data_IF_676863931353
#
_entry.id   IF_676863931353
#
_cell.length_a   1.000
_cell.length_b   1.000
_cell.length_c   1.000
_cell.angle_alpha   90.00
_cell.angle_beta   90.00
_cell.angle_gamma   90.00
#
_symmetry.space_group_name_H-M   'P 1'
#
loop_
_entity.id
_entity.type
_entity.pdbx_description
1 polymer ?
#
# COMPACT_ATOMS: atom_id res chain seq x y z
N UNK A 1 -5.73 32.14 8.43
CA UNK A 1 -4.71 30.56 8.59
C UNK A 1 -5.53 29.47 9.17
N UNK A 2 -6.27 29.02 8.73
CA UNK A 2 -7.10 28.09 8.34
C UNK A 2 -7.31 27.11 8.83
N UNK A 3 -8.64 27.14 9.02
CA UNK A 3 -9.48 25.85 9.56
C UNK A 3 -9.00 24.82 8.58
N UNK A 4 -8.83 24.60 7.36
CA UNK A 4 -8.97 23.65 6.30
C UNK A 4 -8.14 22.57 6.60
N UNK A 5 -7.31 22.68 7.44
CA UNK A 5 -6.03 21.62 7.93
C UNK A 5 -6.14 21.04 9.25
N UNK A 6 -6.92 21.76 9.77
CA UNK A 6 -7.94 21.61 11.07
C UNK A 6 -8.65 20.14 11.10
N UNK A 7 -9.31 20.71 10.42
CA UNK A 7 -10.74 19.34 9.31
C UNK A 7 -9.88 17.88 8.88
N UNK A 8 -8.49 18.10 8.13
CA UNK A 8 -7.62 17.17 7.57
C UNK A 8 -7.03 16.28 8.89
N UNK A 9 -6.28 16.98 9.68
CA UNK A 9 -5.54 16.14 11.29
C UNK A 9 -6.64 15.14 11.64
N UNK A 10 -7.74 15.35 11.46
CA UNK A 10 -8.68 14.84 12.54
C UNK A 10 -9.31 13.07 12.16
N UNK A 11 -8.99 13.71 10.54
CA UNK A 11 -8.81 12.16 10.30
C UNK A 11 -7.68 11.56 9.93
N UNK A 12 -6.27 12.09 9.71
CA UNK A 12 -5.42 11.46 9.37
C UNK A 12 -4.45 11.19 10.31
N UNK A 13 -4.68 12.04 11.84
CA UNK A 13 -4.11 11.32 13.04
C UNK A 13 -4.58 10.11 13.15
N UNK A 14 -5.89 9.78 13.46
CA UNK A 14 -6.70 8.44 14.32
C UNK A 14 -6.25 7.35 12.76
N UNK A 15 -6.20 7.93 11.49
CA UNK A 15 -5.37 6.57 10.60
C UNK A 15 -4.16 6.54 10.65
N UNK A 16 -3.16 7.47 10.78
CA UNK A 16 -2.27 7.41 11.40
C UNK A 16 -1.46 6.54 12.73
N UNK A 17 -2.20 6.87 13.58
CA UNK A 17 -2.33 6.35 15.05
C UNK A 17 -2.71 4.44 14.67
N UNK A 18 -3.81 4.51 14.32
CA UNK A 18 -4.13 3.09 13.24
C UNK A 18 -3.00 2.17 12.99
N UNK A 19 -2.45 3.05 11.71
CA UNK A 19 -1.69 2.10 10.90
C UNK A 19 -0.36 2.09 11.46
N UNK A 20 -0.26 2.94 12.84
CA UNK A 20 1.37 2.24 13.86
C UNK A 20 0.87 1.79 14.77
N UNK A 21 -0.22 1.39 15.29
CA UNK A 21 -0.73 1.17 16.62
C UNK A 21 -1.06 -0.50 16.44
N UNK A 22 -2.27 -0.64 15.01
CA UNK A 22 -2.56 -1.82 14.71
C UNK A 22 -1.46 -3.69 14.90
N UNK A 23 -0.56 -2.79 13.77
CA UNK A 23 0.29 -4.40 14.15
C UNK A 23 1.07 -4.41 15.72
N UNK A 24 0.98 -3.95 16.54
CA UNK A 24 1.66 -3.92 18.00
C UNK A 24 1.28 -5.02 18.29
N UNK A 25 0.24 -5.42 18.85
CA UNK A 25 -0.41 -6.77 19.42
C UNK A 25 -0.19 -7.73 18.68
N UNK A 26 -0.56 -7.68 17.50
CA UNK A 26 0.08 -9.17 16.63
C UNK A 26 1.42 -8.98 17.08
N UNK A 27 2.53 -7.90 16.85
CA UNK A 27 4.21 -8.70 17.31
C UNK A 27 4.00 -8.79 18.67
N UNK A 28 3.21 -8.49 19.64
CA UNK A 28 3.24 -8.84 21.37
C UNK A 28 3.06 -10.13 21.59
N UNK A 29 1.61 -9.97 21.18
CA UNK A 29 1.42 -11.53 21.37
C UNK A 29 1.72 -12.38 20.89
N UNK A 30 2.23 -12.56 19.65
CA UNK A 30 2.36 -13.70 18.64
C UNK A 30 4.26 -13.96 18.02
N UNK A 31 4.21 -14.17 18.82
CA UNK A 31 6.12 -14.18 18.29
C UNK A 31 6.52 -15.63 17.74
N UNK A 32 5.25 -16.09 17.12
CA UNK A 32 5.61 -16.69 15.71
C UNK A 32 5.77 -15.88 14.19
N UNK A 33 6.51 -16.79 12.91
CA UNK A 33 6.10 -16.59 11.61
C UNK A 33 4.53 -16.07 11.48
N UNK A 34 3.66 -16.87 12.12
CA UNK A 34 2.03 -16.38 11.32
C UNK A 34 1.71 -14.37 12.41
N UNK A 35 2.07 -14.62 13.59
CA UNK A 35 1.94 -13.32 14.02
C UNK A 35 2.90 -12.16 13.17
N UNK A 36 4.16 -12.61 13.01
CA UNK A 36 4.75 -11.74 11.70
C UNK A 36 3.76 -11.04 10.62
N UNK A 37 3.50 -11.96 9.77
CA UNK A 37 2.51 -12.38 8.84
C UNK A 37 1.30 -11.70 9.23
N UNK A 38 0.68 -11.82 10.67
CA UNK A 38 -0.11 -10.53 10.67
C UNK A 38 -0.21 -9.33 10.49
N UNK A 39 0.95 -9.52 11.55
CA UNK A 39 1.59 -7.68 11.71
C UNK A 39 1.65 -7.02 10.24
N UNK A 40 2.44 -7.46 9.71
CA UNK A 40 2.52 -7.19 7.87
C UNK A 40 1.71 -6.65 7.46
N UNK A 41 0.28 -7.29 7.41
CA UNK A 41 -0.65 -7.50 6.77
C UNK A 41 -1.34 -6.29 7.55
N UNK A 42 -1.65 -6.09 8.94
CA UNK A 42 -2.86 -5.15 9.41
C UNK A 42 -1.61 -3.83 9.32
N UNK A 43 -0.52 -3.69 9.06
CA UNK A 43 0.77 -2.77 8.49
C UNK A 43 0.08 -1.91 7.53
N UNK A 44 0.10 -3.21 6.69
CA UNK A 44 -0.29 -2.70 4.72
C UNK A 44 -1.88 -2.29 4.62
N UNK A 45 -2.40 -2.62 5.58
CA UNK A 45 -4.14 -2.12 5.76
C UNK A 45 -4.12 -0.94 6.14
N UNK A 46 -3.70 -0.96 7.55
CA UNK A 46 -3.36 0.70 8.09
C UNK A 46 -2.81 1.88 7.44
N UNK A 47 -1.43 1.64 6.30
CA UNK A 47 -1.16 2.12 5.17
C UNK A 47 -1.91 2.68 4.34
N UNK A 48 -2.54 1.47 3.88
CA UNK A 48 -3.54 2.30 2.52
C UNK A 48 -4.81 2.72 3.14
N UNK A 49 -5.52 2.62 4.21
CA UNK A 49 -6.52 3.48 4.86
C UNK A 49 -5.93 4.73 5.45
N UNK A 50 -4.58 4.91 5.62
CA UNK A 50 -3.67 6.14 6.04
C UNK A 50 -4.28 6.99 4.58
N UNK A 51 -3.51 6.28 3.45
CA UNK A 51 -3.60 6.92 1.85
C UNK A 51 -4.92 7.29 1.62
N UNK A 52 -5.82 6.11 1.54
CA UNK A 52 -7.08 6.43 1.05
C UNK A 52 -7.86 7.65 1.77
N UNK A 53 -7.73 7.90 3.16
CA UNK A 53 -8.38 8.70 3.63
C UNK A 53 -7.53 10.47 3.25
N UNK A 54 -6.73 10.70 3.11
CA UNK A 54 -5.67 11.29 2.87
C UNK A 54 -6.16 12.11 1.46
N UNK A 55 -6.37 11.44 0.39
CA UNK A 55 -7.28 11.50 -0.84
C UNK A 55 -8.92 11.22 -1.07
N UNK A 56 -9.18 10.91 0.12
CA UNK A 56 -11.09 11.46 -0.02
C UNK A 56 -11.44 12.49 -0.30
N UNK A 57 -10.80 13.85 0.14
CA UNK A 57 -11.62 15.17 -0.47
C UNK A 57 -11.51 15.21 -1.48
N UNK A 58 -10.13 14.34 -2.55
CA UNK A 58 -10.04 15.06 -3.64
C UNK A 58 -11.02 13.85 -4.20
N UNK A 59 -11.12 12.67 -4.12
CA UNK A 59 -12.44 11.93 -4.38
C UNK A 59 -13.54 12.59 -4.34
N UNK A 60 -13.97 13.86 -3.45
CA UNK A 60 -15.46 14.39 -3.34
C UNK A 60 -15.69 15.72 -4.07
N UNK A 61 -14.26 16.19 -4.50
CA UNK A 61 -14.04 17.95 -4.53
C UNK A 61 -14.58 17.81 -5.93
N UNK A 62 -16.26 18.58 -5.87
CA UNK A 62 -16.68 19.16 -7.00
C UNK A 62 -16.07 20.51 -7.52
N UNK A 63 -14.79 20.15 -7.90
CA UNK A 63 -14.25 21.83 -9.45
C UNK A 63 -14.53 22.94 -8.31
N UNK A 64 -14.55 23.33 -7.07
CA UNK A 64 -14.53 24.28 -6.50
C UNK A 64 -13.19 25.07 -5.76
N UNK A 65 -12.55 25.53 -6.69
CA UNK A 65 -11.92 26.93 -5.97
C UNK A 65 -10.02 26.18 -5.68
N UNK A 66 -9.57 25.20 -5.57
CA UNK A 66 -8.29 24.94 -5.50
C UNK A 66 -7.09 24.28 -6.55
N UNK A 67 -6.37 25.41 -6.45
CA UNK A 67 -4.66 25.98 -6.84
C UNK A 67 -5.04 25.60 -8.41
N UNK A 68 -4.13 26.35 -9.05
CA UNK A 68 -3.92 26.75 -10.57
C UNK A 68 -2.94 26.02 -10.72
N UNK A 69 -2.45 24.72 -10.13
CA UNK A 69 -1.37 23.66 -10.67
C UNK A 69 -1.81 22.35 -9.60
N UNK A 70 -2.83 21.23 -10.25
CA UNK A 70 -3.19 20.33 -9.62
C UNK A 70 -2.29 19.07 -9.95
N UNK A 71 -1.06 19.25 -10.84
CA UNK A 71 0.04 18.33 -10.45
C UNK A 71 0.98 18.96 -9.02
N UNK A 72 1.18 19.85 -8.80
CA UNK A 72 1.99 20.34 -7.84
C UNK A 72 0.78 20.30 -6.30
N UNK A 73 -0.33 20.20 -6.48
CA UNK A 73 -1.17 19.89 -5.10
C UNK A 73 -0.89 18.44 -4.98
N UNK A 74 -1.07 17.44 -6.26
CA UNK A 74 -0.71 16.42 -6.08
C UNK A 74 0.63 15.99 -5.38
N UNK A 75 1.58 16.25 -6.22
CA UNK A 75 2.73 15.84 -5.60
C UNK A 75 3.13 16.22 -4.43
N UNK A 76 2.32 17.23 -3.28
CA UNK A 76 2.67 17.54 -2.32
C UNK A 76 2.05 16.68 -1.77
N UNK A 77 0.77 16.27 -1.74
CA UNK A 77 -0.09 15.12 -0.93
C UNK A 77 0.83 14.19 -0.25
N UNK A 78 1.02 13.67 -2.03
CA UNK A 78 2.20 12.43 -2.29
C UNK A 78 3.39 12.16 -1.39
N UNK A 79 4.21 13.73 -1.58
CA UNK A 79 5.05 13.67 -0.19
C UNK A 79 4.71 13.70 1.00
N UNK A 80 3.85 14.73 1.36
CA UNK A 80 2.96 14.20 2.57
C UNK A 80 2.63 12.75 3.41
N UNK A 81 2.18 12.38 2.19
CA UNK A 81 1.62 11.11 2.97
C UNK A 81 2.89 9.94 2.82
N UNK A 82 3.67 10.02 1.72
CA UNK A 82 5.21 9.15 1.88
C UNK A 82 6.08 9.68 3.03
N UNK A 83 6.23 10.72 3.38
CA UNK A 83 6.77 11.37 5.18
C UNK A 83 5.82 10.65 5.88
N UNK A 84 4.65 10.22 5.83
CA UNK A 84 4.03 9.94 7.48
C UNK A 84 3.98 8.70 6.93
N UNK A 85 3.72 7.85 6.15
CA UNK A 85 4.38 6.37 6.32
C UNK A 85 5.13 5.76 6.53
N UNK A 86 6.66 6.45 6.18
CA UNK A 86 7.66 6.22 6.22
C UNK A 86 8.21 5.93 7.93
N UNK A 87 7.63 7.49 8.68
CA UNK A 87 7.10 7.27 10.13
C UNK A 87 6.66 6.36 10.53
N UNK A 88 5.33 6.28 10.17
CA UNK A 88 4.59 4.68 10.61
C UNK A 88 5.71 3.16 10.37
N UNK A 89 6.42 3.25 9.45
CA UNK A 89 6.87 1.86 9.08
C UNK A 89 8.67 2.09 10.22
N UNK A 90 9.05 3.59 9.92
CA UNK A 90 9.97 3.27 10.74
C UNK A 90 9.81 3.13 12.80
N UNK A 91 8.51 3.69 13.08
CA UNK A 91 8.03 3.16 14.45
C UNK A 91 7.46 1.56 14.20
N UNK A 92 7.65 0.72 13.06
CA UNK A 92 7.23 -0.50 13.26
C UNK A 92 8.14 -1.37 13.40
N UNK A 93 9.24 -0.69 12.50
CA UNK A 93 10.72 -1.50 12.11
C UNK A 93 11.47 -1.25 13.75
N UNK A 94 11.26 -0.36 14.68
CA UNK A 94 11.74 0.15 15.67
C UNK A 94 11.05 -0.92 17.00
N UNK A 95 10.18 -1.28 17.28
CA UNK A 95 9.36 -2.14 17.69
C UNK A 95 9.80 -3.67 17.19
N UNK A 96 9.68 -3.74 16.22
CA UNK A 96 10.27 -4.99 15.33
C UNK A 96 11.52 -5.68 15.63
N UNK A 97 12.67 -4.82 15.81
CA UNK A 97 13.72 -4.85 15.76
C UNK A 97 13.81 -4.61 17.30
N UNK A 98 13.39 -4.28 18.43
CA UNK A 98 13.36 -4.53 19.88
C UNK A 98 12.62 -5.06 20.21
N UNK A 99 11.87 -6.21 19.65
CA UNK A 99 11.61 -7.32 20.17
C UNK A 99 12.19 -9.21 19.86
N UNK A 100 12.32 -8.81 18.74
CA UNK A 100 13.57 -9.69 18.16
C UNK A 100 15.06 -9.47 18.23
N UNK A 101 15.45 -10.18 18.83
CA UNK A 101 16.85 -10.16 19.39
C UNK A 101 18.28 -10.02 18.12
N UNK A 102 17.63 -10.03 16.89
CA UNK A 102 18.77 -10.10 15.54
C UNK A 102 17.80 -9.77 14.55
N UNK A 103 18.22 -8.82 13.96
CA UNK A 103 18.69 -8.25 12.46
C UNK A 103 17.44 -9.42 11.52
N UNK A 104 16.31 -9.24 12.11
CA UNK A 104 15.41 -9.66 10.58
C UNK A 104 15.19 -8.33 9.50
N UNK A 105 16.40 -7.73 9.19
CA UNK A 105 16.24 -7.16 8.13
C UNK A 105 15.23 -7.43 6.81
N UNK A 106 15.24 -8.89 6.63
CA UNK A 106 13.93 -8.89 5.50
C UNK A 106 12.85 -8.42 5.78
N UNK A 107 11.86 -8.95 7.21
CA UNK A 107 11.04 -8.43 7.52
C UNK A 107 10.85 -6.99 7.80
N UNK A 108 11.67 -6.19 7.98
CA UNK A 108 11.30 -5.07 8.21
C UNK A 108 11.50 -4.16 6.26
N UNK A 109 12.64 -4.86 5.49
CA UNK A 109 12.26 -4.66 4.01
C UNK A 109 10.84 -5.04 3.83
N UNK A 110 10.64 -5.90 4.15
CA UNK A 110 8.70 -6.68 3.33
C UNK A 110 7.56 -5.48 3.78
N UNK A 111 8.11 -4.69 5.11
CA UNK A 111 6.83 -4.04 5.69
C UNK A 111 7.00 -2.35 4.28
N UNK A 112 8.70 -2.22 4.78
CA UNK A 112 9.00 -0.84 3.32
C UNK A 112 8.27 -1.37 2.22
N UNK A 113 8.37 -2.59 1.97
CA UNK A 113 7.57 -3.16 0.37
C UNK A 113 6.12 -2.90 -0.03
N UNK A 114 5.25 -2.78 1.66
CA UNK A 114 4.41 -2.49 1.34
C UNK A 114 3.60 -1.36 1.00
N UNK A 115 4.59 -0.02 1.36
CA UNK A 115 4.44 1.31 1.23
C UNK A 115 3.90 1.51 -0.47
N UNK A 116 5.05 0.60 -1.25
CA UNK A 116 5.01 0.97 -2.54
C UNK A 116 3.43 0.69 -3.06
N UNK A 117 2.99 -0.64 -2.77
CA UNK A 117 1.26 -0.07 -3.66
C UNK A 117 0.37 0.90 -2.71
N UNK A 118 0.64 0.60 -1.19
CA UNK A 118 0.01 1.68 -0.69
C UNK A 118 0.04 3.05 -1.32
N UNK A 119 1.18 3.55 -1.45
CA UNK A 119 1.44 5.19 -2.07
C UNK A 119 0.99 5.28 -3.08
N UNK A 120 0.77 4.05 -4.45
CA UNK A 120 0.83 4.42 -5.75
C UNK A 120 -0.86 3.51 -6.32
N UNK A 121 -1.19 2.76 -5.55
CA UNK A 121 -2.38 1.99 -6.00
C UNK A 121 -3.44 2.63 -5.19
N UNK A 122 -3.57 2.61 -3.94
CA UNK A 122 -4.81 3.21 -3.30
C UNK A 122 -4.76 4.74 -3.60
N UNK A 123 -4.42 5.98 -3.90
CA UNK A 123 -4.79 6.77 -4.36
C UNK A 123 -5.31 7.21 -5.56
N UNK A 124 -4.77 6.16 -6.62
CA UNK A 124 -5.65 6.06 -7.97
C UNK A 124 -7.24 5.08 -7.56
N UNK A 125 -6.97 4.35 -6.75
CA UNK A 125 -8.66 3.69 -6.62
C UNK A 125 -9.34 4.29 -5.51
N UNK A 126 -8.58 5.38 -4.80
CA UNK A 126 -9.75 6.32 -4.31
C UNK A 126 -10.17 7.16 -5.07
N UNK A 127 -9.33 7.59 -6.20
CA UNK A 127 -10.25 8.59 -6.77
C UNK A 127 -11.12 8.21 -8.08
N UNK A 128 -11.37 6.81 -8.14
CA UNK A 128 -11.95 5.98 -9.34
C UNK A 128 -13.33 5.33 -8.45
N UNK A 129 -13.25 5.01 -7.23
CA UNK A 129 -14.29 4.79 -6.30
C UNK A 129 -15.13 5.61 -5.24
N UNK A 130 -14.19 6.93 -5.55
CA UNK A 130 -14.80 8.08 -4.24
C UNK A 130 -14.84 7.43 -3.32
N UNK A 131 -14.76 5.91 -2.11
CA UNK A 131 -15.18 5.83 -1.27
C UNK A 131 -13.53 5.31 -0.73
N UNK A 132 -13.05 5.72 0.18
CA UNK A 132 -11.69 5.36 1.11
C UNK A 132 -11.72 3.84 1.54
N UNK A 133 -13.11 3.46 2.00
CA UNK A 133 -12.74 1.83 2.70
C UNK A 133 -12.78 1.13 1.26
N UNK A 134 -13.59 1.23 -0.02
CA UNK A 134 -13.43 0.42 -0.81
C UNK A 134 -12.31 0.31 -1.73
N UNK A 135 -11.55 1.34 -1.66
CA UNK A 135 -10.14 1.85 -2.34
C UNK A 135 -9.06 1.11 -1.19
N UNK A 136 -9.03 0.95 -0.73
CA UNK A 136 -8.36 0.04 0.84
C UNK A 136 -8.63 -1.31 0.22
N UNK A 137 -9.75 -2.17 0.49
CA UNK A 137 -9.96 -3.34 -0.16
C UNK A 137 -9.90 -3.56 -1.33
N UNK A 138 -10.08 -2.81 -2.48
CA UNK A 138 -9.33 -3.29 -3.40
C UNK A 138 -7.90 -2.88 -4.11
N UNK A 139 -7.42 -2.34 -2.90
CA UNK A 139 -5.56 -2.44 -3.02
C UNK A 139 -5.29 -3.93 -2.40
N UNK A 140 -5.78 -4.20 -1.40
CA UNK A 140 -5.01 -5.36 -0.21
C UNK A 140 -5.63 -6.61 -1.57
N UNK A 141 -7.22 -6.37 -2.38
CA UNK A 141 -7.40 -7.97 -3.27
C UNK A 141 -6.44 -7.47 -4.51
N UNK A 142 -5.96 -6.68 -5.11
CA UNK A 142 -5.20 -6.43 -6.29
C UNK A 142 -3.56 -6.85 -5.77
N UNK A 143 -3.13 -6.55 -4.41
CA UNK A 143 -1.59 -6.78 -4.22
C UNK A 143 -1.72 -8.68 -3.72
N UNK A 144 -2.76 -9.18 -3.53
CA UNK A 144 -3.33 -10.51 -2.74
C UNK A 144 -3.29 -11.14 -4.06
N UNK A 145 -4.03 -10.65 -5.81
CA UNK A 145 -4.20 -11.02 -7.00
C UNK A 145 -2.52 -11.27 -7.53
N UNK A 146 -1.95 -10.29 -7.32
CA UNK A 146 -0.55 -10.44 -7.19
C UNK A 146 0.62 -11.36 -7.44
N UNK A 147 0.01 -11.38 -5.81
CA UNK A 147 0.92 -12.75 -4.98
C UNK A 147 0.86 -14.15 -5.75
N UNK A 148 -0.27 -14.62 -6.18
CA UNK A 148 -1.17 -15.66 -6.84
C UNK A 148 -1.03 -15.51 -7.99
N UNK A 149 -0.96 -14.86 -8.87
CA UNK A 149 -0.32 -14.31 -9.91
C UNK A 149 1.28 -14.96 -9.94
N UNK A 150 2.09 -14.31 -9.31
CA UNK A 150 3.40 -15.38 -9.00
C UNK A 150 3.57 -16.58 -8.59
N UNK A 151 2.65 -16.99 -8.10
CA UNK A 151 2.62 -18.49 -7.07
C UNK A 151 2.37 -19.48 -8.89
N UNK A 152 1.67 -18.92 -9.50
CA UNK A 152 0.35 -19.60 -10.57
C UNK A 152 2.24 -19.48 -12.04
N UNK A 153 2.85 -18.43 -12.15
CA UNK A 153 3.68 -18.59 -12.90
C UNK A 153 4.89 -19.38 -12.43
N UNK A 154 4.91 -19.57 -11.24
CA UNK A 154 6.32 -20.36 -10.73
C UNK A 154 5.73 -21.74 -10.84
N UNK A 155 4.66 -22.35 -10.82
CA UNK A 155 3.94 -23.46 -10.85
C UNK A 155 4.22 -23.69 -12.12
N UNK A 156 4.03 -22.75 -13.35
CA UNK A 156 3.65 -23.40 -14.72
C UNK A 156 5.24 -23.59 -15.09
N UNK A 157 6.33 -22.69 -15.08
CA UNK A 157 7.76 -22.53 -15.08
C UNK A 157 8.35 -23.92 -14.49
N UNK A 158 8.31 -24.08 -13.14
CA UNK A 158 9.08 -25.11 -12.65
C UNK A 158 8.23 -26.20 -12.51
N UNK A 159 6.51 -26.13 -12.18
CA UNK A 159 6.01 -27.81 -12.71
C UNK A 159 6.22 -28.12 -14.07
N UNK A 160 6.46 -27.55 -15.36
CA UNK A 160 6.44 -28.30 -16.41
C UNK A 160 8.24 -29.05 -16.32
N UNK A 161 9.11 -28.67 -15.62
CA UNK A 161 10.51 -29.45 -15.34
C UNK A 161 10.42 -30.52 -14.21
N UNK A 162 9.39 -30.30 -13.53
CA UNK A 162 9.33 -31.05 -12.34
C UNK A 162 8.77 -32.24 -13.41
N UNK A 163 7.16 -32.22 -14.04
CA UNK A 163 6.99 -33.81 -14.65
C UNK A 163 7.82 -34.53 -15.22
N UNK A 164 9.16 -34.11 -16.00
CA UNK A 164 10.09 -34.62 -16.50
C UNK A 164 11.06 -35.33 -15.47
N UNK A 165 10.74 -34.60 -14.23
CA UNK A 165 11.74 -35.49 -13.10
C UNK A 165 10.87 -36.07 -12.02
N UNK A 166 9.86 -36.48 -12.36
CA UNK A 166 8.77 -37.24 -11.12
C UNK A 166 8.93 -36.87 -9.96
N UNK A 167 9.02 -35.56 -9.85
CA UNK A 167 9.41 -34.60 -8.35
C UNK A 167 8.25 -33.63 -8.39
N UNK A 168 6.64 -33.60 -7.71
CA UNK A 168 6.14 -32.10 -7.82
C UNK A 168 6.45 -31.28 -6.76
N UNK A 169 6.93 -30.09 -7.79
CA UNK A 169 7.84 -29.24 -7.15
C UNK A 169 6.66 -27.66 -6.69
N UNK A 170 6.59 -27.89 -5.09
CA UNK A 170 5.32 -26.54 -4.97
C UNK A 170 6.21 -25.24 -5.07
N UNK A 171 5.52 -24.11 -5.09
CA UNK A 171 5.61 -22.64 -5.23
C UNK A 171 6.45 -22.18 -4.18
N UNK A 172 6.41 -22.45 -3.00
CA UNK A 172 7.46 -22.66 -1.86
C UNK A 172 8.95 -22.76 -1.68
N UNK A 173 9.00 -23.98 -2.67
CA UNK A 173 10.68 -24.31 -2.56
C UNK A 173 11.44 -23.56 -3.42
N UNK A 174 10.72 -22.37 -4.36
CA UNK A 174 11.69 -21.07 -4.69
C UNK A 174 10.82 -19.60 -4.15
N UNK A 175 11.84 -19.70 -2.88
CA UNK A 175 11.15 -18.64 -2.17
C UNK A 175 11.53 -17.42 -3.48
N UNK A 176 12.83 -17.11 -3.39
CA UNK A 176 13.38 -15.99 -4.04
C UNK A 176 12.74 -15.44 -5.06
N UNK A 177 12.61 -16.93 -6.72
CA UNK A 177 11.40 -16.65 -7.67
C UNK A 177 10.51 -15.59 -7.13
N UNK A 178 9.28 -16.17 -6.23
CA UNK A 178 8.34 -15.63 -6.00
C UNK A 178 8.47 -14.41 -5.32
N UNK A 179 9.37 -14.23 -4.82
CA UNK A 179 9.82 -12.50 -4.31
C UNK A 179 9.99 -11.60 -5.63
N UNK A 180 10.63 -12.29 -6.38
CA UNK A 180 10.93 -11.57 -7.08
C UNK A 180 10.07 -10.94 -8.13
N UNK A 181 9.12 -11.90 -8.50
CA UNK A 181 8.02 -11.95 -9.20
C UNK A 181 6.94 -11.61 -8.61
N UNK A 182 6.67 -11.31 -7.50
CA UNK A 182 5.62 -10.38 -6.47
C UNK A 182 6.00 -9.11 -6.49
N UNK A 183 7.40 -8.43 -6.31
CA UNK A 183 8.09 -7.10 -6.51
C UNK A 183 8.16 -6.44 -8.02
N UNK A 184 8.05 -7.08 -9.10
CA UNK A 184 7.68 -7.08 -10.42
C UNK A 184 6.80 -6.84 -10.69
N UNK A 185 5.74 -7.72 -10.46
CA UNK A 185 4.29 -7.43 -10.56
C UNK A 185 3.83 -6.04 -9.92
N UNK A 186 4.34 -6.46 -8.54
CA UNK A 186 3.57 -5.79 -7.58
C UNK A 186 4.06 -3.81 -8.58
N UNK A 187 5.50 -3.72 -8.81
CA UNK A 187 5.92 -2.30 -9.21
C UNK A 187 5.14 -2.17 -10.39
N UNK A 188 5.24 -2.87 -10.91
CA UNK A 188 4.66 -2.70 -13.03
C UNK A 188 3.65 -2.11 -12.37
N UNK A 189 2.28 -2.62 -11.64
CA UNK A 189 1.12 -2.38 -11.29
C UNK A 189 1.23 -1.44 -10.32
N UNK A 190 2.08 -0.85 -9.75
CA UNK A 190 2.42 0.46 -8.58
C UNK A 190 2.26 1.75 -9.90
N UNK A 191 3.25 1.44 -10.73
CA UNK A 191 3.62 2.43 -11.66
C UNK A 191 2.60 2.89 -12.24
N UNK A 192 1.63 1.84 -12.80
CA UNK A 192 0.69 2.04 -13.81
C UNK A 192 -0.55 3.16 -13.43
N UNK A 193 -0.73 2.70 -11.84
CA UNK A 193 -1.98 3.02 -11.17
C UNK A 193 -1.11 4.28 -10.59
N UNK A 194 -0.17 4.50 -10.50
CA UNK A 194 0.59 6.23 -10.57
C UNK A 194 0.14 6.83 -10.87
N UNK A 195 0.47 6.73 -12.47
CA UNK A 195 0.46 7.31 -13.76
C UNK A 195 -1.07 7.18 -14.11
N UNK A 196 -1.98 6.69 -14.18
CA UNK A 196 -3.60 6.52 -14.45
C UNK A 196 -3.95 7.54 -12.73
N UNK A 197 -3.22 7.78 -11.78
CA UNK A 197 -3.83 8.27 -10.53
C UNK A 197 -3.70 9.61 -11.00
N UNK A 198 -2.44 10.39 -11.34
CA UNK A 198 -1.99 11.72 -12.11
C UNK A 198 -2.76 11.95 -12.79
N UNK A 199 -3.10 11.32 -14.00
CA UNK A 199 -3.79 11.69 -15.32
C UNK A 199 -5.75 11.91 -14.63
N UNK A 200 -5.51 11.26 -13.95
CA UNK A 200 -7.01 11.05 -13.38
C UNK A 200 -7.50 12.39 -12.65
N UNK A 201 -6.24 12.64 -11.78
CA UNK A 201 -6.77 13.86 -11.25
C UNK A 201 -6.25 15.06 -11.65
N UNK A 202 -5.66 15.00 -12.60
CA UNK A 202 -5.55 16.12 -13.31
C UNK A 202 -7.52 16.38 -14.53
N UNK A 203 -7.99 15.19 -15.60
CA UNK A 203 -8.70 15.33 -15.63
C UNK A 203 -10.32 16.07 -14.82
N UNK A 204 -10.28 15.76 -13.78
CA UNK A 204 -11.19 16.03 -12.81
C UNK A 204 -10.98 17.32 -12.32
N UNK A 205 -9.57 18.10 -12.19
CA UNK A 205 -9.51 19.53 -11.92
C UNK A 205 -9.89 20.41 -13.22
N UNK A 206 -9.72 19.61 -14.58
CA UNK A 206 -10.08 20.26 -15.81
C UNK A 206 -12.06 20.32 -16.21
N UNK A 207 -12.39 19.51 -15.32
CA UNK A 207 -14.03 19.37 -15.47
C UNK A 207 -14.54 20.77 -15.19
N UNK A 208 -15.09 21.27 -16.30
CA UNK A 208 -16.11 22.08 -16.19
C UNK A 208 -17.09 22.44 -15.18
N UNK A 209 -17.37 22.47 -14.13
CA UNK A 209 -18.43 22.59 -13.27
C UNK A 209 -19.56 22.63 -14.70
N UNK A 210 -20.55 21.87 -14.78
CA UNK A 210 -21.94 21.83 -15.40
C UNK A 210 -22.58 22.46 -14.16
N UNK A 211 -22.77 23.54 -14.49
CA UNK A 211 -24.35 24.34 -13.88
C UNK A 211 -25.39 23.64 -14.14
#
# INVERSE_FOLDING_TARGET
MNDSWTGELRYLVPAWLGSVLLPWPALLLWRSPDGLALALGLFFVGSASLVAYSFRRDANATGEGESADPRRTWRKRMVAVTVAQLAAWAAFASVHLALNDRHDFVSVLLALSALIPSCCITPYLTLVTRKPFAAVVFTVFLVGCMKLLGCVVVVLVHGWDASERGHTTMPWTHPNLLVWLFWVNTGVLSLLCYCLGVSRFQDRAAEPQAF
#
